data_IF_892723703031
#
_entry.id   IF_892723703031
#
_cell.length_a   1.000
_cell.length_b   1.000
_cell.length_c   1.000
_cell.angle_alpha   90.00
_cell.angle_beta   90.00
_cell.angle_gamma   90.00
#
_symmetry.space_group_name_H-M   'P 1'
#
loop_
_entity.id
_entity.type
_entity.pdbx_description
1 polymer ?
#
# COMPACT_ATOMS: atom_id res chain seq x y z
N UNK A 1 27.44 16.82 95.90
CA UNK A 1 27.88 16.56 94.05
C UNK A 1 26.55 15.68 93.73
N UNK A 2 26.10 16.73 93.02
CA UNK A 2 24.53 16.20 92.36
C UNK A 2 24.23 16.46 90.82
N UNK A 3 24.43 14.97 90.14
CA UNK A 3 24.56 15.07 88.49
C UNK A 3 23.01 14.94 87.90
N UNK A 4 23.12 16.08 87.56
CA UNK A 4 21.62 16.33 86.25
C UNK A 4 21.74 15.92 85.05
N UNK A 5 21.09 14.63 85.20
CA UNK A 5 20.80 13.71 83.52
C UNK A 5 19.60 14.67 83.02
N UNK A 6 20.37 15.33 81.43
CA UNK A 6 19.32 15.77 80.55
C UNK A 6 18.77 14.74 79.80
N UNK A 7 17.56 14.44 79.96
CA UNK A 7 17.01 13.70 79.15
C UNK A 7 16.96 14.55 77.20
N UNK A 8 17.39 14.27 76.84
CA UNK A 8 17.08 14.85 75.33
C UNK A 8 15.51 13.99 74.55
N UNK A 9 14.70 14.79 74.63
CA UNK A 9 13.64 14.36 74.21
C UNK A 9 13.72 14.34 72.40
N UNK A 10 14.44 13.44 71.06
CA UNK A 10 13.83 13.19 70.18
C UNK A 10 12.54 13.29 69.54
N UNK A 11 12.18 14.64 68.68
CA UNK A 11 11.07 14.27 67.80
C UNK A 11 11.20 13.79 66.55
N UNK A 12 10.66 12.72 66.28
CA UNK A 12 10.71 11.93 64.88
C UNK A 12 9.44 12.70 64.57
N UNK A 13 10.21 13.31 63.14
CA UNK A 13 9.18 14.56 61.93
C UNK A 13 8.83 13.01 61.22
N UNK A 14 8.04 12.63 61.26
CA UNK A 14 7.37 11.81 60.17
C UNK A 14 6.97 12.47 58.84
N UNK A 15 7.62 12.16 57.78
CA UNK A 15 7.47 12.89 56.59
C UNK A 15 6.17 11.77 55.74
N UNK A 16 5.28 12.30 55.38
CA UNK A 16 4.32 11.82 54.39
C UNK A 16 5.37 11.66 53.09
N UNK A 17 5.59 10.42 52.75
CA UNK A 17 6.20 10.20 51.08
C UNK A 17 4.65 9.85 50.50
N UNK A 18 4.69 11.37 49.63
CA UNK A 18 3.35 11.19 48.91
C UNK A 18 3.78 10.53 47.75
N UNK A 19 3.39 8.90 47.11
CA UNK A 19 3.42 8.44 46.40
C UNK A 19 2.85 8.98 45.37
N UNK A 20 3.77 9.95 44.42
CA UNK A 20 2.85 10.46 43.33
C UNK A 20 2.71 9.14 42.36
N UNK A 21 1.68 8.63 41.95
CA UNK A 21 1.43 7.89 40.83
C UNK A 21 1.81 8.53 39.54
N UNK A 22 2.51 8.63 38.77
CA UNK A 22 2.62 9.46 37.64
C UNK A 22 2.05 8.28 36.76
N UNK A 23 0.98 8.43 36.85
CA UNK A 23 0.27 7.64 35.70
C UNK A 23 0.70 8.72 33.95
N UNK A 24 1.30 7.90 33.69
CA UNK A 24 2.33 8.12 32.57
C UNK A 24 1.07 7.70 31.04
N UNK A 25 0.57 8.46 30.86
CA UNK A 25 -0.15 8.41 29.68
C UNK A 25 0.73 7.37 29.05
N UNK A 26 0.45 5.95 28.40
CA UNK A 26 1.54 5.88 27.41
C UNK A 26 0.88 6.33 26.42
N UNK A 27 1.62 7.06 25.72
CA UNK A 27 1.60 7.69 24.54
C UNK A 27 0.86 6.53 23.35
N UNK A 28 0.25 6.13 22.52
CA UNK A 28 -0.20 4.89 21.83
C UNK A 28 1.26 4.66 20.64
N UNK A 29 1.86 3.76 20.56
CA UNK A 29 2.73 3.60 20.11
C UNK A 29 2.08 3.23 18.39
N UNK A 30 2.66 4.47 17.54
CA UNK A 30 2.79 5.07 16.21
C UNK A 30 2.42 3.46 14.75
N UNK A 31 1.55 3.02 14.21
CA UNK A 31 1.29 2.53 13.62
C UNK A 31 1.97 2.58 12.51
N UNK A 32 3.00 1.76 12.48
CA UNK A 32 4.37 1.68 11.17
C UNK A 32 4.00 1.22 9.88
N UNK A 33 3.43 2.24 9.04
CA UNK A 33 2.91 1.57 7.44
C UNK A 33 3.96 1.28 6.81
N UNK A 34 3.92 0.34 6.22
CA UNK A 34 5.01 -0.12 4.80
C UNK A 34 4.40 0.17 3.67
N UNK A 35 4.57 1.06 2.67
CA UNK A 35 4.07 1.08 1.23
C UNK A 35 5.11 0.53 0.12
N UNK A 36 4.17 -0.29 -0.90
CA UNK A 36 4.73 -0.52 -1.56
C UNK A 36 5.66 0.01 -2.86
N UNK A 37 5.49 1.47 -2.64
CA UNK A 37 6.11 1.82 -3.88
C UNK A 37 5.70 3.30 -3.19
N UNK A 38 6.45 4.30 -4.04
CA UNK A 38 6.41 6.07 -3.60
C UNK A 38 4.76 6.58 -3.66
N UNK A 39 4.41 7.76 -3.28
CA UNK A 39 3.10 7.76 -3.23
C UNK A 39 2.74 8.58 -4.23
N UNK A 40 1.44 8.03 -4.89
CA UNK A 40 1.12 9.00 -6.14
C UNK A 40 0.11 8.87 -6.34
N UNK A 41 -0.76 9.43 -6.92
CA UNK A 41 -2.30 9.66 -7.21
C UNK A 41 -3.22 8.21 -7.07
N UNK A 42 -2.72 7.17 -7.09
CA UNK A 42 -3.43 6.02 -6.86
C UNK A 42 -3.86 5.43 -5.21
N UNK A 43 -2.72 6.30 -4.76
CA UNK A 43 -3.18 6.07 -2.74
C UNK A 43 -3.94 7.48 -2.72
N UNK A 44 -4.13 7.93 -3.10
CA UNK A 44 -5.12 9.40 -3.25
C UNK A 44 -6.35 8.93 -2.05
N UNK A 45 -6.89 7.93 -2.11
CA UNK A 45 -8.16 7.42 -1.07
C UNK A 45 -7.71 6.57 0.09
N UNK A 46 -6.15 5.91 0.15
CA UNK A 46 -5.83 5.51 1.06
C UNK A 46 -5.67 6.98 1.47
N UNK A 47 -4.67 7.79 1.51
CA UNK A 47 -4.48 8.67 2.47
C UNK A 47 -5.03 9.71 3.03
N UNK A 48 -6.12 9.65 2.19
CA UNK A 48 -7.71 10.49 2.75
C UNK A 48 -8.17 9.44 3.86
N UNK A 49 -7.90 7.95 3.66
CA UNK A 49 -8.22 7.13 4.71
C UNK A 49 -7.48 7.08 6.48
N UNK A 50 -6.56 7.47 5.98
CA UNK A 50 -5.52 7.68 6.99
C UNK A 50 -5.85 9.01 7.56
N UNK A 51 -6.07 9.95 6.79
CA UNK A 51 -6.33 10.97 7.53
C UNK A 51 -7.57 11.48 8.58
N UNK A 52 -8.78 10.20 7.90
CA UNK A 52 -9.48 10.01 8.65
C UNK A 52 -9.72 9.21 10.03
N UNK A 53 -8.52 8.30 9.91
CA UNK A 53 -8.37 7.53 10.84
C UNK A 53 -7.34 8.08 11.71
N UNK A 54 -6.55 9.40 11.70
CA UNK A 54 -5.64 10.18 12.40
C UNK A 54 -7.11 11.02 13.38
N UNK A 55 -7.99 11.21 12.96
CA UNK A 55 -9.28 12.33 13.30
C UNK A 55 -9.91 11.50 14.28
N UNK A 56 -9.93 10.03 14.22
CA UNK A 56 -10.70 9.01 14.63
C UNK A 56 -9.64 8.74 15.95
N UNK A 57 -8.26 8.96 16.34
CA UNK A 57 -7.32 8.57 17.33
C UNK A 57 -6.44 7.56 17.28
N UNK A 58 -6.11 7.22 15.96
CA UNK A 58 -4.97 6.54 15.35
C UNK A 58 -4.18 7.17 14.62
N UNK A 59 -2.73 7.04 15.73
CA UNK A 59 -1.31 8.17 15.45
C UNK A 59 -0.97 6.90 14.44
N UNK A 60 -0.21 7.31 13.16
CA UNK A 60 0.08 6.02 12.17
C UNK A 60 1.90 7.00 12.04
N UNK A 61 2.91 6.22 11.11
CA UNK A 61 3.21 6.82 10.20
C UNK A 61 4.30 5.98 9.34
N UNK A 62 4.33 6.41 8.09
CA UNK A 62 4.51 5.47 6.97
C UNK A 62 6.04 5.45 6.15
N UNK A 63 6.36 4.34 5.02
CA UNK A 63 7.71 4.50 4.72
C UNK A 63 7.57 3.99 3.60
N UNK A 64 7.40 4.48 2.28
CA UNK A 64 7.95 3.98 1.10
C UNK A 64 9.14 3.24 0.90
N UNK A 65 9.05 1.86 0.88
CA UNK A 65 10.02 1.15 -0.11
C UNK A 65 9.87 1.31 -1.70
N UNK A 66 11.34 1.10 -2.24
CA UNK A 66 12.29 1.11 -3.63
C UNK A 66 11.01 -0.25 -3.92
N UNK A 67 10.81 -1.46 -3.30
CA UNK A 67 10.13 -2.75 -3.72
C UNK A 67 9.83 -3.54 -3.09
N UNK A 68 8.59 -3.88 -3.78
CA UNK A 68 7.45 -4.42 -3.05
C UNK A 68 7.86 -5.60 -1.69
N UNK A 69 9.03 -6.64 -2.78
CA UNK A 69 8.88 -7.42 -1.29
C UNK A 69 9.84 -6.76 -0.23
N UNK A 70 10.47 -6.06 -0.54
CA UNK A 70 10.64 -5.46 0.91
C UNK A 70 10.25 -5.07 1.83
N UNK A 71 8.50 -4.30 1.50
CA UNK A 71 7.92 -3.92 1.94
C UNK A 71 7.33 -4.93 2.56
N UNK A 72 6.98 -6.23 2.49
CA UNK A 72 6.18 -6.97 2.89
C UNK A 72 7.22 -8.07 3.79
N UNK A 73 8.88 -7.90 3.48
CA UNK A 73 9.45 -8.56 4.44
C UNK A 73 9.87 -7.77 5.69
N UNK A 74 9.26 -6.07 5.50
CA UNK A 74 9.41 -5.52 6.79
C UNK A 74 8.67 -5.19 7.67
N UNK A 75 7.02 -5.53 6.82
CA UNK A 75 6.02 -6.40 8.25
C UNK A 75 6.12 -7.86 8.55
N UNK A 76 6.95 -8.66 7.79
CA UNK A 76 7.03 -10.22 8.12
C UNK A 76 7.85 -9.89 9.40
N UNK A 77 9.19 -9.36 8.75
CA UNK A 77 9.98 -9.39 10.31
C UNK A 77 9.41 -8.26 11.81
N UNK A 78 8.58 -7.96 11.95
CA UNK A 78 7.96 -6.86 12.48
C UNK A 78 8.60 -5.67 12.72
N UNK A 79 9.42 -5.05 11.55
CA UNK A 79 9.70 -3.35 11.28
C UNK A 79 8.93 -2.65 11.24
N UNK A 80 7.88 -2.94 10.47
CA UNK A 80 6.20 -2.20 9.93
C UNK A 80 4.93 -2.93 10.69
N UNK A 81 4.46 -2.78 10.83
CA UNK A 81 3.30 -3.14 11.44
C UNK A 81 2.00 -4.24 10.35
N UNK A 82 1.93 -2.64 9.20
CA UNK A 82 0.58 -2.84 7.94
C UNK A 82 1.90 -2.94 6.85
N UNK A 83 1.38 -3.64 5.76
CA UNK A 83 1.97 -3.39 4.28
C UNK A 83 0.65 -2.80 3.46
N UNK A 84 0.78 -1.72 2.62
CA UNK A 84 0.40 -1.84 1.53
C UNK A 84 0.64 -2.23 0.33
N UNK A 85 0.47 -2.72 -0.48
CA UNK A 85 0.74 -3.86 -1.95
C UNK A 85 -0.01 -4.95 -2.09
N UNK A 86 0.88 -6.01 -3.23
CA UNK A 86 0.14 -7.29 -2.96
C UNK A 86 1.07 -8.78 -2.67
N UNK A 87 0.77 -8.90 -1.17
CA UNK A 87 1.81 -9.56 -0.60
C UNK A 87 1.01 -11.32 -1.12
N UNK A 88 0.29 -11.49 -1.57
CA UNK A 88 -0.69 -13.01 -2.20
C UNK A 88 0.51 -14.32 -2.75
N UNK A 89 1.64 -13.55 -3.25
CA UNK A 89 3.01 -14.47 -3.73
C UNK A 89 3.24 -14.68 -2.26
N UNK A 90 3.83 -14.27 -2.05
CA UNK A 90 4.41 -14.10 -0.21
C UNK A 90 3.97 -15.33 0.37
N UNK A 91 2.42 -15.03 0.82
CA UNK A 91 1.40 -15.74 1.41
C UNK A 91 1.49 -16.84 1.43
N UNK A 92 1.66 -17.07 -0.28
CA UNK A 92 1.28 -18.68 -0.70
C UNK A 92 2.35 -19.45 -0.37
N UNK A 93 3.90 -18.54 -0.97
CA UNK A 93 5.27 -19.37 -1.24
C UNK A 93 5.91 -19.96 0.53
N UNK A 94 5.27 -19.03 1.29
CA UNK A 94 6.21 -19.03 2.14
C UNK A 94 5.15 -18.96 3.92
N UNK A 95 3.64 -19.55 3.16
CA UNK A 95 3.23 -19.81 4.24
C UNK A 95 3.32 -18.04 5.34
N UNK A 96 3.45 -17.37 5.00
CA UNK A 96 3.84 -16.27 5.86
C UNK A 96 2.42 -15.92 6.83
N UNK A 97 2.59 -15.11 7.96
CA UNK A 97 2.03 -15.38 8.89
C UNK A 97 1.18 -13.80 8.88
N UNK A 98 0.71 -13.73 7.74
CA UNK A 98 0.00 -12.26 7.53
C UNK A 98 -1.42 -12.68 6.76
N UNK A 99 -2.06 -11.42 6.95
CA UNK A 99 -3.61 -11.51 6.93
C UNK A 99 -4.13 -10.17 6.12
N UNK A 100 -4.41 -10.16 4.61
CA UNK A 100 -5.20 -9.11 3.89
C UNK A 100 -6.22 -8.33 5.64
N UNK A 101 -6.29 -7.31 5.66
CA UNK A 101 -7.23 -6.85 6.22
C UNK A 101 -7.65 -6.12 5.65
N UNK A 102 -8.17 -5.14 4.43
CA UNK A 102 -8.82 -4.47 3.58
C UNK A 102 -7.94 -4.75 2.09
N UNK A 103 -9.19 -5.43 1.27
CA UNK A 103 -8.98 -5.60 -0.58
C UNK A 103 -9.41 -4.12 -0.74
N UNK A 104 -8.17 -3.04 -1.22
CA UNK A 104 -8.58 -1.90 -1.96
C UNK A 104 -9.12 -1.53 -3.30
N UNK A 105 -9.02 -2.65 -4.24
CA UNK A 105 -9.01 -2.40 -5.54
C UNK A 105 -9.27 -3.73 -5.50
N UNK A 106 -10.04 -3.79 -7.09
CA UNK A 106 -9.86 -5.38 -8.24
C UNK A 106 -8.44 -4.39 -9.16
N UNK A 107 -7.92 -6.13 -9.65
CA UNK A 107 -7.26 -6.14 -10.96
C UNK A 107 -7.43 -5.32 -11.91
N UNK A 108 -7.11 -4.46 -12.25
CA UNK A 108 -7.90 -3.11 -13.71
C UNK A 108 -6.07 -3.11 -14.33
N UNK A 109 -5.48 -3.81 -14.55
CA UNK A 109 -4.10 -3.79 -15.42
C UNK A 109 -4.50 -3.73 -17.11
N UNK A 110 -3.66 -3.25 -17.58
CA UNK A 110 -4.02 -3.11 -18.96
C UNK A 110 -2.46 -3.43 -19.53
N UNK A 111 -2.02 -4.44 -20.58
CA UNK A 111 -1.19 -4.44 -21.58
C UNK A 111 -0.76 -3.32 -22.55
N UNK A 112 0.16 -2.63 -22.27
CA UNK A 112 -0.07 -1.67 -23.49
C UNK A 112 1.71 -1.73 -24.44
N UNK A 113 1.50 -1.47 -25.05
CA UNK A 113 2.36 -1.64 -26.14
C UNK A 113 2.42 -0.62 -27.41
N UNK A 114 4.08 -0.49 -27.87
CA UNK A 114 4.20 0.68 -29.12
C UNK A 114 3.25 -0.02 -30.39
N UNK A 115 3.04 0.39 -30.94
CA UNK A 115 2.41 0.19 -32.37
C UNK A 115 2.68 -1.11 -33.46
N UNK A 116 3.93 -1.45 -32.88
CA UNK A 116 4.57 -2.61 -33.14
C UNK A 116 3.95 -4.16 -33.28
N UNK A 117 3.85 -4.23 -32.02
CA UNK A 117 2.44 -5.04 -31.11
C UNK A 117 1.06 -4.85 -31.46
N UNK A 118 0.26 -5.91 -32.47
CA UNK A 118 -1.51 -5.94 -32.52
C UNK A 118 -1.74 -6.44 -31.48
N UNK A 119 -1.25 -7.85 -30.75
CA UNK A 119 -1.94 -8.66 -29.93
C UNK A 119 -0.82 -9.10 -28.86
N UNK A 120 -1.66 -9.73 -27.50
CA UNK A 120 -0.57 -10.59 -26.41
C UNK A 120 0.12 -11.26 -27.48
N UNK A 121 -0.14 -12.01 -28.33
CA UNK A 121 0.37 -13.61 -29.03
C UNK A 121 1.54 -12.76 -29.59
N UNK A 122 1.76 -11.69 -30.20
CA UNK A 122 3.22 -10.76 -30.87
C UNK A 122 4.05 -10.67 -29.73
N UNK A 123 3.82 -10.62 -28.64
CA UNK A 123 4.56 -10.24 -27.46
C UNK A 123 5.68 -11.34 -27.35
N UNK A 124 5.13 -12.90 -27.68
CA UNK A 124 5.97 -14.18 -27.38
C UNK A 124 7.77 -13.94 -28.09
N UNK A 125 8.14 -14.16 -26.95
CA UNK A 125 10.06 -13.73 -26.59
C UNK A 125 10.05 -12.72 -26.92
N UNK A 126 9.25 -11.40 -26.76
CA UNK A 126 9.81 -10.24 -26.49
C UNK A 126 9.67 -9.30 -25.34
N UNK A 127 10.39 -8.26 -25.13
CA UNK A 127 10.87 -8.58 -23.82
C UNK A 127 9.76 -7.34 -23.17
N UNK A 128 9.10 -7.86 -22.02
CA UNK A 128 8.23 -6.67 -20.91
C UNK A 128 8.87 -5.68 -20.41
N UNK A 129 8.31 -4.91 -19.46
CA UNK A 129 8.62 -4.11 -18.00
C UNK A 129 7.32 -4.08 -17.15
N UNK A 130 7.81 -4.82 -16.17
CA UNK A 130 6.80 -5.09 -14.93
C UNK A 130 7.32 -3.85 -13.75
N UNK A 131 6.53 -4.32 -12.97
CA UNK A 131 6.53 -3.30 -11.43
C UNK A 131 7.67 -3.88 -10.80
N UNK A 132 7.10 -5.23 -10.59
CA UNK A 132 8.24 -5.83 -9.21
C UNK A 132 8.16 -7.48 -9.78
N UNK A 133 9.46 -8.44 -9.31
CA UNK A 133 9.38 -9.81 -9.63
C UNK A 133 8.09 -10.18 -8.29
N UNK A 134 7.20 -11.26 -8.72
CA UNK A 134 6.61 -12.04 -8.01
C UNK A 134 5.42 -10.66 -7.31
N UNK A 135 4.84 -9.56 -7.79
CA UNK A 135 4.18 -8.40 -7.87
C UNK A 135 3.36 -8.56 -8.75
N UNK A 136 2.38 -8.02 -8.17
CA UNK A 136 1.02 -8.00 -9.47
C UNK A 136 0.87 -8.01 -10.49
N UNK A 137 1.89 -6.77 -11.27
CA UNK A 137 2.08 -7.22 -12.94
C UNK A 137 3.09 -8.39 -13.43
N UNK A 138 3.82 -8.91 -12.33
CA UNK A 138 4.46 -9.84 -12.80
C UNK A 138 3.50 -11.49 -12.77
N UNK A 139 2.55 -11.43 -11.86
CA UNK A 139 1.44 -12.39 -11.82
C UNK A 139 0.68 -12.54 -13.04
N UNK A 140 0.02 -11.56 -13.49
CA UNK A 140 -0.42 -10.81 -14.50
C UNK A 140 0.29 -11.55 -16.13
N UNK A 141 1.71 -11.26 -15.90
CA UNK A 141 2.32 -12.32 -17.05
C UNK A 141 2.39 -13.32 -17.11
N UNK A 142 2.61 -14.15 -16.07
CA UNK A 142 2.49 -15.08 -15.83
C UNK A 142 1.48 -15.66 -16.45
N UNK A 143 0.20 -15.35 -15.95
CA UNK A 143 -1.35 -16.04 -16.53
C UNK A 143 -1.38 -15.66 -17.74
N UNK A 144 -0.73 -14.51 -18.19
CA UNK A 144 -0.89 -14.18 -19.82
C UNK A 144 -0.04 -15.69 -20.17
N UNK A 145 1.05 -16.19 -20.11
CA UNK A 145 1.56 -16.91 -20.36
C UNK A 145 1.16 -18.00 -20.60
N UNK A 146 1.09 -18.64 -18.97
CA UNK A 146 0.18 -20.01 -19.30
C UNK A 146 -1.44 -19.90 -20.03
N UNK A 147 -1.86 -18.79 -20.43
CA UNK A 147 -3.65 -19.19 -20.84
C UNK A 147 -3.27 -18.83 -22.51
N UNK A 148 -1.80 -18.56 -23.09
CA UNK A 148 -1.96 -18.14 -24.06
C UNK A 148 -0.85 -18.70 -25.04
N UNK A 149 -0.15 -19.81 -24.04
CA UNK A 149 0.97 -20.93 -24.25
C UNK A 149 1.97 -20.17 -25.25
N UNK A 150 2.40 -18.90 -24.71
CA UNK A 150 3.58 -18.30 -24.83
C UNK A 150 4.45 -17.87 -23.94
N UNK A 151 5.74 -16.51 -23.81
CA UNK A 151 6.72 -16.77 -22.63
C UNK A 151 7.03 -15.47 -23.24
N UNK A 152 6.78 -14.61 -22.42
CA UNK A 152 7.80 -13.01 -22.70
C UNK A 152 9.26 -13.37 -22.58
N UNK A 153 10.01 -12.44 -23.10
CA UNK A 153 11.38 -12.77 -23.06
C UNK A 153 12.18 -11.94 -21.57
N UNK A 154 13.22 -11.33 -21.97
CA UNK A 154 13.34 -10.37 -20.68
C UNK A 154 12.59 -9.75 -20.10
N UNK A 155 12.07 -9.99 -19.05
CA UNK A 155 11.06 -9.47 -17.64
C UNK A 155 12.19 -8.19 -17.26
N UNK A 156 11.92 -7.12 -17.31
CA UNK A 156 12.92 -6.01 -16.47
C UNK A 156 11.52 -5.17 -15.36
N UNK A 157 12.18 -4.81 -14.49
CA UNK A 157 11.29 -4.05 -13.69
C UNK A 157 11.79 -2.38 -12.99
N UNK A 158 10.65 -2.27 -13.11
CA UNK A 158 10.65 -0.81 -12.80
C UNK A 158 9.07 0.12 -11.68
N UNK A 159 8.92 -0.29 -10.21
CA UNK A 159 8.14 0.25 -10.00
C UNK A 159 7.40 1.68 -10.06
N UNK A 160 6.16 1.49 -10.25
CA UNK A 160 5.35 2.45 -10.58
C UNK A 160 4.89 2.48 -11.97
N UNK A 161 3.57 2.58 -12.15
CA UNK A 161 3.03 2.73 -13.66
C UNK A 161 3.35 3.68 -14.59
N UNK A 162 3.54 5.31 -13.63
CA UNK A 162 3.78 6.40 -14.52
C UNK A 162 5.45 6.10 -14.59
N UNK A 163 6.20 5.22 -13.93
CA UNK A 163 7.73 4.99 -14.73
C UNK A 163 7.59 4.59 -16.11
N UNK A 164 6.50 3.43 -15.81
CA UNK A 164 6.69 2.17 -16.83
C UNK A 164 6.16 2.80 -18.25
N UNK A 165 5.33 3.97 -18.43
CA UNK A 165 4.58 4.72 -19.21
C UNK A 165 5.53 5.78 -19.81
N UNK A 166 6.32 6.63 -18.60
CA UNK A 166 7.83 7.01 -19.00
C UNK A 166 8.85 6.62 -19.86
N UNK A 167 9.08 5.02 -19.56
CA UNK A 167 10.03 4.35 -20.34
C UNK A 167 9.35 4.18 -21.60
N UNK A 168 8.13 4.06 -21.71
CA UNK A 168 7.35 3.70 -23.39
C UNK A 168 7.31 4.94 -24.27
N UNK A 169 7.33 6.07 -23.25
CA UNK A 169 6.99 7.52 -23.87
C UNK A 169 8.54 7.77 -24.55
N UNK A 170 9.32 7.96 -23.93
CA UNK A 170 10.86 7.66 -24.54
C UNK A 170 11.83 6.32 -24.91
N UNK A 171 11.19 5.44 -25.42
CA UNK A 171 11.47 4.48 -26.32
C UNK A 171 12.31 3.61 -25.94
N UNK A 172 12.42 3.49 -24.47
CA UNK A 172 13.56 2.27 -23.62
C UNK A 172 12.59 0.94 -23.78
N UNK A 173 10.85 1.17 -23.28
CA UNK A 173 10.56 0.16 -23.18
C UNK A 173 9.00 0.10 -24.54
N UNK A 174 8.85 -1.04 -25.23
CA UNK A 174 7.92 -1.70 -26.32
C UNK A 174 7.09 -2.10 -25.61
N UNK A 175 6.60 -2.56 -24.68
CA UNK A 175 5.56 -3.03 -24.27
C UNK A 175 6.04 -3.05 -22.61
N UNK A 176 4.46 -3.03 -21.37
CA UNK A 176 4.44 -3.07 -20.30
C UNK A 176 2.87 -3.55 -19.75
N UNK A 177 2.80 -3.53 -18.56
CA UNK A 177 1.51 -3.41 -17.80
C UNK A 177 1.26 -1.93 -16.79
N UNK A 178 0.40 -1.40 -17.34
CA UNK A 178 0.04 -0.51 -16.38
C UNK A 178 -1.58 -0.60 -15.79
N UNK A 179 -1.62 0.45 -14.90
CA UNK A 179 -3.37 0.66 -14.37
C UNK A 179 -3.97 1.22 -15.31
N UNK A 180 -5.90 1.51 -14.98
CA UNK A 180 -6.26 2.20 -15.58
C UNK A 180 -6.15 3.73 -15.94
N UNK A 181 -5.77 4.21 -14.58
CA UNK A 181 -5.27 5.83 -14.86
C UNK A 181 -4.63 5.95 -15.48
N UNK A 182 -3.23 5.63 -15.35
CA UNK A 182 -1.55 5.74 -16.40
C UNK A 182 -2.49 5.25 -17.96
N UNK A 183 -2.89 4.29 -18.01
CA UNK A 183 -3.77 3.94 -19.07
C UNK A 183 -4.42 5.20 -19.86
N UNK A 184 -5.23 5.74 -19.39
CA UNK A 184 -6.56 6.39 -19.98
C UNK A 184 -5.47 7.97 -19.80
N UNK A 185 -4.75 8.16 -18.74
CA UNK A 185 -3.51 9.62 -19.20
C UNK A 185 -3.15 9.19 -20.65
N UNK A 186 -2.24 8.47 -20.83
CA UNK A 186 -1.35 7.45 -21.90
C UNK A 186 -2.67 8.23 -23.13
N UNK A 187 -3.36 7.33 -23.48
CA UNK A 187 -3.99 7.48 -24.32
C UNK A 187 -4.97 8.55 -24.34
N UNK A 188 -5.03 9.53 -24.11
CA UNK A 188 -5.26 11.11 -23.85
C UNK A 188 -4.25 12.17 -24.25
N UNK A 189 -3.08 11.20 -24.55
CA UNK A 189 -1.73 12.05 -24.69
C UNK A 189 -1.69 12.42 -26.08
N UNK A 190 -1.08 13.45 -26.50
CA UNK A 190 -0.60 13.39 -28.03
C UNK A 190 0.43 12.03 -28.69
N UNK A 191 0.32 11.64 -27.96
CA UNK A 191 1.82 10.28 -28.24
C UNK A 191 0.32 9.39 -28.15
N UNK A 192 -0.53 8.98 -27.85
CA UNK A 192 -1.24 8.13 -27.55
C UNK A 192 -1.59 7.55 -28.64
N UNK A 193 -1.56 7.64 -29.80
CA UNK A 193 -1.64 7.24 -31.23
C UNK A 193 -0.88 6.37 -31.49
N UNK A 194 0.40 6.68 -30.67
CA UNK A 194 1.36 5.59 -30.98
C UNK A 194 1.74 4.62 -30.15
N UNK A 195 0.36 3.90 -29.21
CA UNK A 195 0.34 2.64 -28.64
C UNK A 195 -1.12 2.19 -28.59
N UNK A 196 -0.81 0.97 -28.66
CA UNK A 196 -1.66 0.10 -28.42
C UNK A 196 -2.03 -0.59 -27.32
N UNK A 197 -3.66 0.01 -26.27
CA UNK A 197 -4.24 -1.33 -25.49
C UNK A 197 -4.72 -2.44 -26.28
N UNK A 198 -3.43 -3.30 -25.44
CA UNK A 198 -4.21 -5.17 -26.15
C UNK A 198 -5.29 -5.49 -24.89
N UNK A 199 -6.08 -6.25 -25.55
CA UNK A 199 -7.40 -7.30 -25.29
C UNK A 199 -6.50 -7.99 -24.05
N UNK A 200 -7.32 -7.86 -22.82
CA UNK A 200 -7.29 -8.67 -21.89
C UNK A 200 -8.44 -9.19 -21.60
N UNK A 201 -8.36 -10.58 -21.23
CA UNK A 201 -9.24 -11.86 -20.65
C UNK A 201 -9.27 -11.30 -19.40
N UNK A 202 -10.78 -11.20 -18.79
CA UNK A 202 -11.16 -10.91 -17.16
C UNK A 202 -10.37 -12.08 -16.41
N UNK A 203 -9.81 -11.14 -15.66
CA UNK A 203 -9.06 -12.20 -14.39
C UNK A 203 -9.71 -11.49 -12.97
N UNK A 204 -10.26 -12.57 -12.22
CA UNK A 204 -10.66 -11.94 -11.31
C UNK A 204 -9.93 -12.32 -10.29
N UNK A 205 -9.13 -11.11 -10.19
CA UNK A 205 -7.67 -11.06 -8.84
C UNK A 205 -8.06 -9.63 -8.04
N UNK A 206 -7.90 -9.47 -6.79
CA UNK A 206 -7.06 -8.46 -5.93
C UNK A 206 -6.05 -8.34 -6.45
N UNK A 207 -5.62 -6.66 -6.74
CA UNK A 207 -4.81 -5.92 -6.95
C UNK A 207 -4.02 -6.06 -5.48
N UNK A 208 -4.52 -4.39 -4.93
CA UNK A 208 -3.72 -3.97 -3.60
C UNK A 208 -4.54 -4.23 -2.91
N UNK A 209 -3.93 -4.56 -1.82
CA UNK A 209 -4.71 -5.07 -0.18
C UNK A 209 -3.82 -3.97 0.92
N UNK A 210 -4.48 -3.86 1.90
CA UNK A 210 -3.78 -3.63 2.96
C UNK A 210 -3.63 -5.11 3.99
N UNK A 211 -2.70 -4.96 4.35
CA UNK A 211 -2.30 -6.28 5.17
C UNK A 211 -1.42 -6.35 6.71
N UNK A 212 -1.60 -7.21 7.45
CA UNK A 212 -0.53 -7.04 8.61
C UNK A 212 0.37 -8.52 8.94
N UNK A 213 0.68 -8.37 9.81
CA UNK A 213 0.85 -9.60 10.49
C UNK A 213 0.20 -10.07 11.54
N UNK A 214 -0.57 -11.10 11.42
CA UNK A 214 -1.05 -11.56 12.16
C UNK A 214 -1.19 -11.89 13.37
N UNK A 215 0.01 -11.54 14.30
CA UNK A 215 -0.25 -11.41 15.71
C UNK A 215 0.01 -9.61 16.44
N UNK A 216 0.44 -9.23 15.30
CA UNK A 216 0.01 -7.75 15.75
C UNK A 216 -1.46 -7.04 15.37
N UNK A 217 -1.70 -7.73 14.27
CA UNK A 217 -3.31 -7.66 14.47
C UNK A 217 -4.19 -8.22 15.57
N UNK A 218 -4.30 -9.31 15.78
CA UNK A 218 -4.43 -9.69 17.35
C UNK A 218 -4.71 -8.73 18.66
N UNK A 219 -3.49 -8.28 18.96
CA UNK A 219 -2.70 -7.64 19.47
C UNK A 219 -3.65 -6.41 19.82
N UNK A 220 -3.55 -5.93 18.29
CA UNK A 220 -4.07 -4.53 17.99
C UNK A 220 -5.55 -4.25 17.36
N UNK A 221 -6.61 -5.21 17.32
CA UNK A 221 -7.81 -4.71 17.06
C UNK A 221 -8.53 -3.75 16.99
N UNK A 222 -8.42 -3.16 18.25
CA UNK A 222 -9.24 -2.07 18.24
C UNK A 222 -8.47 -0.59 16.74
N UNK A 223 -7.09 -0.86 16.92
CA UNK A 223 -6.12 0.01 15.97
C UNK A 223 -7.03 0.07 14.78
N UNK A 224 -7.05 -1.62 14.14
CA UNK A 224 -7.40 -2.14 13.01
C UNK A 224 -9.02 -1.49 12.53
N UNK A 225 -9.83 -1.57 13.75
CA UNK A 225 -11.28 -1.66 13.42
C UNK A 225 -11.09 -0.01 13.31
N UNK A 226 -10.38 0.95 13.48
CA UNK A 226 -10.00 2.58 13.36
C UNK A 226 -10.37 2.96 11.93
N UNK A 227 -8.77 1.84 11.60
CA UNK A 227 -8.33 2.33 10.64
C UNK A 227 -9.24 1.68 9.60
N UNK A 228 -9.61 0.12 9.28
CA UNK A 228 -10.75 -0.39 8.44
C UNK A 228 -12.40 0.52 8.03
N UNK A 229 -13.00 1.10 9.43
CA UNK A 229 -13.75 2.23 9.64
C UNK A 229 -13.53 3.10 8.73
N UNK A 230 -12.09 4.11 8.42
CA UNK A 230 -11.72 5.05 7.99
C UNK A 230 -11.82 4.42 6.43
N UNK A 231 -10.82 3.48 5.86
CA UNK A 231 -11.07 2.85 4.81
C UNK A 231 -12.81 3.00 4.11
N UNK A 232 -13.29 2.52 4.96
CA UNK A 232 -14.76 2.06 4.41
C UNK A 232 -15.73 3.00 4.22
N UNK A 233 -15.68 4.66 5.34
CA UNK A 233 -16.21 5.67 5.07
C UNK A 233 -15.63 6.04 3.79
N UNK A 234 -14.39 6.06 3.14
CA UNK A 234 -13.72 6.78 2.26
C UNK A 234 -14.39 5.90 0.83
N UNK A 235 -14.63 5.05 0.83
CA UNK A 235 -15.13 3.32 0.31
C UNK A 235 -16.22 4.13 -0.44
N UNK A 236 -16.94 4.51 0.76
CA UNK A 236 -18.86 4.81 0.85
C UNK A 236 -18.77 6.15 0.10
N UNK A 237 -18.04 7.33 0.59
CA UNK A 237 -18.08 8.61 -0.10
C UNK A 237 -17.83 8.28 -1.94
N UNK A 238 -17.03 7.33 -2.38
CA UNK A 238 -16.25 7.73 -3.42
C UNK A 238 -17.51 7.09 -4.50
N UNK A 239 -18.61 5.70 -3.85
CA UNK A 239 -19.09 5.54 -4.72
C UNK A 239 -20.78 6.09 -4.86
N UNK A 240 -21.27 6.82 -3.18
CA UNK A 240 -22.80 7.61 -3.70
C UNK A 240 -22.60 9.03 -3.45
N UNK A 241 -21.25 9.78 -3.13
CA UNK A 241 -21.26 11.38 -3.50
C UNK A 241 -20.80 12.07 -4.69
N UNK A 242 -21.96 12.66 -5.34
CA UNK A 242 -21.77 13.08 -7.06
C UNK A 242 -20.74 14.27 -6.95
N UNK A 243 -19.94 14.18 -5.90
CA UNK A 243 -18.22 14.59 -6.26
C UNK A 243 -17.67 13.92 -6.90
N UNK A 244 -17.55 12.68 -6.46
CA UNK A 244 -16.75 11.73 -6.61
C UNK A 244 -17.06 10.55 -8.08
N UNK A 245 -18.57 10.90 -8.56
CA UNK A 245 -19.29 10.01 -9.15
C UNK A 245 -18.72 10.58 -10.44
N UNK A 246 -18.40 9.99 -11.02
CA UNK A 246 -17.45 10.41 -12.81
C UNK A 246 -18.84 11.04 -13.63
N UNK A 247 -18.42 12.10 -13.48
CA UNK A 247 -18.94 13.19 -15.14
C UNK A 247 -18.38 13.15 -15.82
N UNK A 248 -19.09 12.25 -17.31
CA UNK A 248 -18.49 12.00 -18.57
C UNK A 248 -17.42 13.73 -18.82
N UNK A 249 -17.71 14.41 -18.10
CA UNK A 249 -16.56 15.60 -17.75
C UNK A 249 -14.64 15.76 -17.19
N UNK A 250 -14.05 15.67 -18.18
CA UNK A 250 -12.70 15.33 -17.64
C UNK A 250 -12.07 16.33 -16.41
N UNK A 251 -12.98 17.28 -16.43
CA UNK A 251 -12.17 18.23 -15.33
C UNK A 251 -12.77 17.97 -14.15
N UNK A 252 -13.48 16.74 -13.22
CA UNK A 252 -14.82 16.50 -12.68
C UNK A 252 -13.37 15.99 -11.59
N UNK A 253 -12.35 15.46 -11.70
CA UNK A 253 -10.99 15.30 -11.07
C UNK A 253 -10.01 15.87 -10.69
N UNK A 254 -10.01 17.23 -10.77
CA UNK A 254 -9.43 18.61 -10.24
C UNK A 254 -9.67 18.81 -9.03
N UNK A 255 -10.46 18.06 -8.14
CA UNK A 255 -10.42 19.02 -6.88
C UNK A 255 -9.69 17.83 -5.39
N UNK A 256 -8.75 16.42 -6.19
CA UNK A 256 -8.55 16.28 -4.84
C UNK A 256 -7.35 16.60 -4.97
#
# INVERSE_FOLDING_TARGET
>A
MINFFKKTVQFAAAIPIALSFAIGAAQAEKIKIALAEAPSDELAAFFVALDRARANGLDYEWTAFSDEELAIQAVLSGQMDIGFGTPYAAMQRSKAPLRIIFQLSKLKFFPVTTTKYASLKDLDGEPILLHSRGGGTDSIANVIEDRLGMQFGKRSYVPGSSNRVAALLGGRADATIIDLSNKNKLMRSEAGENFNVLEMFEVEASDEALFGNLDWIKNNEKDVDIFVSALLSVWQDLQTSPKYQRSDDPTSLQGI
#
